data_IF_677345328886
#
_entry.id   IF_677345328886
#
_cell.length_a   1.000
_cell.length_b   1.000
_cell.length_c   1.000
_cell.angle_alpha   90.00
_cell.angle_beta   90.00
_cell.angle_gamma   90.00
#
_symmetry.space_group_name_H-M   'P 1'
#
loop_
_entity.id
_entity.type
_entity.pdbx_description
1 polymer ?
#
# COMPACT_ATOMS: atom_id res chain seq x y z
N UNK A 1 8.19 3.96 -39.27
CA UNK A 1 7.86 4.74 -38.59
C UNK A 1 6.28 4.72 -37.81
N UNK A 2 6.48 3.92 -36.72
CA UNK A 2 5.03 3.70 -36.13
C UNK A 2 5.05 5.19 -35.23
N UNK A 3 3.78 6.27 -35.87
CA UNK A 3 3.49 7.25 -34.89
C UNK A 3 3.34 7.23 -33.42
N UNK A 4 4.42 7.60 -32.51
CA UNK A 4 3.93 7.62 -31.38
C UNK A 4 3.62 8.89 -30.90
N UNK A 5 2.05 9.27 -31.40
CA UNK A 5 1.59 10.05 -30.75
C UNK A 5 0.93 9.24 -30.10
N UNK A 6 1.22 8.64 -28.85
CA UNK A 6 0.97 7.88 -27.57
C UNK A 6 0.43 9.13 -26.90
N UNK A 7 -1.30 8.95 -26.74
CA UNK A 7 -2.11 9.66 -26.21
C UNK A 7 -1.96 10.50 -24.72
N UNK A 8 -1.34 11.50 -24.86
CA UNK A 8 -1.31 11.93 -23.80
C UNK A 8 -2.10 11.66 -22.94
N UNK A 9 -2.16 11.27 -21.45
CA UNK A 9 -3.38 11.32 -20.55
C UNK A 9 -3.53 12.94 -20.38
N UNK A 10 -5.03 13.49 -20.16
CA UNK A 10 -5.33 14.68 -20.16
C UNK A 10 -5.11 15.52 -18.62
N UNK A 11 -5.26 16.46 -18.26
CA UNK A 11 -5.10 16.96 -17.02
C UNK A 11 -6.53 16.69 -16.16
N UNK A 12 -7.41 16.55 -17.04
CA UNK A 12 -8.80 15.67 -16.23
C UNK A 12 -8.80 14.78 -15.96
N UNK A 13 -7.80 13.40 -16.59
CA UNK A 13 -7.83 12.12 -16.08
C UNK A 13 -7.01 12.10 -15.27
N UNK A 14 -5.84 12.86 -15.27
CA UNK A 14 -4.84 13.21 -14.25
C UNK A 14 -5.54 13.23 -12.47
N UNK A 15 -6.28 14.36 -12.56
CA UNK A 15 -7.05 15.04 -11.51
C UNK A 15 -7.67 13.55 -10.83
N UNK A 16 -8.57 13.18 -11.62
CA UNK A 16 -9.30 12.39 -11.25
C UNK A 16 -8.51 10.60 -11.02
N UNK A 17 -7.37 10.83 -11.25
CA UNK A 17 -6.49 10.04 -10.98
C UNK A 17 -6.07 9.75 -9.24
N UNK A 18 -5.81 11.50 -9.13
CA UNK A 18 -5.55 11.90 -7.69
C UNK A 18 -6.56 11.59 -6.50
N UNK A 19 -8.12 12.01 -7.20
CA UNK A 19 -8.88 12.13 -6.35
C UNK A 19 -9.20 10.32 -5.84
N UNK A 20 -9.07 9.36 -7.09
CA UNK A 20 -9.09 7.57 -6.79
C UNK A 20 -7.90 7.30 -5.50
N UNK A 21 -7.13 8.23 -5.36
CA UNK A 21 -5.95 8.02 -4.63
C UNK A 21 -6.32 8.50 -3.34
N UNK A 22 -6.47 9.79 -3.70
CA UNK A 22 -6.99 10.45 -2.01
C UNK A 22 -8.08 9.18 -0.90
N UNK A 23 -9.16 9.11 -2.10
CA UNK A 23 -10.56 7.95 -1.05
C UNK A 23 -9.71 6.93 -0.90
N UNK A 24 -8.69 6.37 -1.81
CA UNK A 24 -7.97 4.95 -1.20
C UNK A 24 -7.42 5.04 -0.12
N UNK A 25 -6.28 6.08 0.23
CA UNK A 25 -6.11 6.24 1.44
C UNK A 25 -7.06 6.61 2.93
N UNK A 26 -8.00 7.39 2.55
CA UNK A 26 -8.92 8.35 3.69
C UNK A 26 -9.67 6.26 4.16
N UNK A 27 -9.98 5.72 2.81
CA UNK A 27 -11.01 4.50 3.28
C UNK A 27 -10.42 3.77 4.02
N UNK A 28 -8.84 3.15 3.13
CA UNK A 28 -7.76 2.25 3.98
C UNK A 28 -7.56 2.35 5.67
N UNK A 29 -7.68 3.86 5.69
CA UNK A 29 -6.97 4.31 6.97
C UNK A 29 -8.04 4.49 8.25
N UNK A 30 -9.10 4.44 7.80
CA UNK A 30 -10.45 4.74 8.32
C UNK A 30 -11.53 3.31 8.66
N UNK A 31 -11.00 2.45 7.62
CA UNK A 31 -11.45 0.92 7.33
C UNK A 31 -13.65 1.40 6.91
N UNK A 32 -13.53 1.93 5.57
CA UNK A 32 -14.62 2.60 5.46
C UNK A 32 -14.63 1.83 4.00
N UNK A 33 -15.78 2.44 3.26
CA UNK A 33 -15.70 2.18 1.62
C UNK A 33 -15.69 0.46 1.36
N UNK A 34 -14.85 0.61 0.39
CA UNK A 34 -14.64 -0.92 -0.02
C UNK A 34 -13.74 -1.88 0.93
N UNK A 35 -13.19 -0.93 1.99
CA UNK A 35 -12.49 -1.65 2.85
C UNK A 35 -13.28 -1.90 4.22
N UNK A 36 -14.37 -1.33 4.07
CA UNK A 36 -15.24 -1.79 5.84
C UNK A 36 -15.48 -3.28 6.25
N UNK A 37 -15.39 -4.46 5.41
CA UNK A 37 -15.80 -5.16 5.52
C UNK A 37 -14.29 -6.27 5.86
N UNK A 38 -12.96 -5.49 5.38
CA UNK A 38 -11.69 -6.60 5.40
C UNK A 38 -11.28 -6.12 7.00
N UNK A 39 -10.72 -7.55 7.29
CA UNK A 39 -10.36 -7.92 9.00
C UNK A 39 -8.23 -7.36 8.73
N UNK A 40 -8.08 -6.00 8.90
CA UNK A 40 -6.64 -5.61 8.46
C UNK A 40 -6.34 -4.81 9.79
N UNK A 41 -4.89 -4.87 9.91
CA UNK A 41 -4.17 -4.03 10.49
C UNK A 41 -3.45 -2.72 9.43
N UNK A 42 -3.84 -1.36 9.96
CA UNK A 42 -3.68 -0.34 8.66
C UNK A 42 -2.48 0.20 9.69
N UNK A 43 -1.84 1.26 8.89
CA UNK A 43 -0.42 2.20 9.64
C UNK A 43 -1.15 2.82 10.68
N UNK A 44 -2.36 3.58 10.44
CA UNK A 44 -2.67 4.42 11.53
C UNK A 44 -3.38 3.30 13.31
N UNK A 45 -3.12 2.57 13.07
CA UNK A 45 -3.09 0.89 14.36
C UNK A 45 -2.25 1.16 14.69
N UNK A 46 -1.39 1.83 14.92
CA UNK A 46 -0.22 2.14 15.72
C UNK A 46 0.17 3.31 16.29
N UNK A 47 -0.98 3.97 15.62
CA UNK A 47 -1.58 5.60 16.34
C UNK A 47 -2.38 5.50 17.36
N UNK A 48 -2.15 4.65 18.18
CA UNK A 48 -3.05 5.07 19.96
C UNK A 48 -3.35 6.30 20.21
N UNK A 49 -4.84 6.78 20.45
CA UNK A 49 -5.41 7.29 21.64
C UNK A 49 -4.03 8.62 22.42
N UNK A 50 -2.86 8.07 22.91
CA UNK A 50 -1.83 8.58 23.52
C UNK A 50 -1.27 9.37 22.85
N UNK A 51 -1.03 8.97 21.90
CA UNK A 51 -0.05 9.81 20.90
C UNK A 51 -0.78 11.22 20.85
N UNK A 52 -1.91 11.34 20.66
CA UNK A 52 -2.70 12.44 20.46
C UNK A 52 -2.72 13.26 21.77
N UNK A 53 -3.07 12.43 22.58
CA UNK A 53 -3.13 12.92 24.20
C UNK A 53 -1.58 13.41 24.14
N UNK A 54 -0.24 13.17 23.94
CA UNK A 54 1.08 13.37 24.13
C UNK A 54 1.34 15.09 23.65
N UNK A 55 0.92 15.33 21.74
CA UNK A 55 0.51 16.47 21.81
C UNK A 55 -0.56 17.55 21.79
N UNK A 56 -1.47 16.79 22.44
CA UNK A 56 -2.61 17.40 23.14
C UNK A 56 -3.39 18.42 22.10
N UNK A 57 -4.00 17.41 21.32
CA UNK A 57 -5.07 17.04 19.76
C UNK A 57 -6.14 15.88 20.09
N UNK A 58 -7.05 16.23 19.57
CA UNK A 58 -7.81 14.85 19.63
C UNK A 58 -7.69 14.12 18.45
N UNK A 59 -7.69 12.53 18.80
CA UNK A 59 -7.24 11.76 18.37
C UNK A 59 -7.77 12.30 16.31
N UNK A 60 -8.83 12.40 15.69
CA UNK A 60 -9.05 12.41 14.95
C UNK A 60 -8.51 13.34 14.32
N UNK A 61 -8.08 14.51 14.70
CA UNK A 61 -6.91 15.12 13.84
C UNK A 61 -6.14 14.94 13.59
N UNK A 62 -5.40 14.14 14.56
CA UNK A 62 -3.74 13.26 14.62
C UNK A 62 -4.46 12.29 13.22
N UNK A 63 -5.11 11.57 13.45
CA UNK A 63 -5.13 10.61 12.41
C UNK A 63 -5.48 11.42 10.94
N UNK A 64 -6.35 12.70 10.94
CA UNK A 64 -6.45 13.10 9.76
C UNK A 64 -5.08 13.64 8.93
N UNK A 65 -4.25 14.42 10.15
CA UNK A 65 -3.20 15.11 9.71
C UNK A 65 -2.24 13.94 8.82
N UNK A 66 -2.01 12.48 9.51
CA UNK A 66 -1.47 11.69 9.00
C UNK A 66 -1.59 11.17 7.84
N UNK A 67 -3.17 10.55 7.55
CA UNK A 67 -3.52 10.65 6.03
C UNK A 67 -3.61 11.19 5.27
N UNK A 68 -3.82 12.38 5.43
CA UNK A 68 -3.70 14.02 4.50
C UNK A 68 -2.64 14.05 4.02
N UNK A 69 -1.39 14.07 4.95
CA UNK A 69 -0.29 13.65 4.56
C UNK A 69 0.48 12.99 4.44
N UNK A 70 0.11 11.79 3.84
CA UNK A 70 0.56 10.46 2.99
C UNK A 70 -0.23 10.79 1.82
N UNK A 71 -1.25 11.03 1.81
CA UNK A 71 -1.97 11.27 0.88
C UNK A 71 -1.04 12.33 -0.48
N UNK A 72 -1.07 13.58 0.14
CA UNK A 72 -0.35 14.68 -0.59
C UNK A 72 1.17 14.13 -1.01
N UNK A 73 1.74 13.67 -0.37
CA UNK A 73 3.26 13.22 -0.73
C UNK A 73 2.83 12.16 -1.84
N UNK A 74 2.24 11.33 -2.35
CA UNK A 74 1.81 10.11 -3.29
C UNK A 74 1.29 10.98 -3.95
N UNK A 75 0.32 11.96 -4.00
CA UNK A 75 -0.51 12.46 -5.18
C UNK A 75 -0.14 13.33 -5.76
N UNK A 76 0.77 14.24 -4.60
CA UNK A 76 1.61 15.66 -4.97
C UNK A 76 0.47 16.92 -5.12
N UNK A 77 -0.16 16.42 -4.43
CA UNK A 77 -1.51 17.38 -3.90
C UNK A 77 -0.79 18.45 -3.42
N UNK A 78 -1.50 19.71 -2.95
CA UNK A 78 -1.22 20.68 -2.20
C UNK A 78 -1.80 20.61 -0.49
N UNK A 79 -0.81 20.48 0.54
CA UNK A 79 -1.54 19.99 1.75
C UNK A 79 -1.28 21.61 3.00
N UNK A 80 -2.37 21.67 3.45
CA UNK A 80 -2.27 22.22 4.68
C UNK A 80 -1.15 22.20 5.63
N UNK A 81 -0.95 23.49 6.11
CA UNK A 81 0.50 23.67 6.36
C UNK A 81 0.10 23.40 8.13
N UNK A 82 -1.19 23.45 8.67
CA UNK A 82 -1.52 23.00 9.93
C UNK A 82 -1.63 21.50 10.03
N UNK A 83 -1.84 21.05 9.31
CA UNK A 83 -2.11 19.25 9.29
C UNK A 83 -0.47 18.91 9.37
N UNK A 84 0.44 19.27 8.74
CA UNK A 84 1.53 19.49 8.40
C UNK A 84 2.33 19.22 9.94
N UNK A 85 1.67 20.54 10.73
CA UNK A 85 2.46 20.97 11.88
C UNK A 85 2.22 19.67 12.65
N UNK A 86 0.97 19.20 13.03
CA UNK A 86 0.65 18.40 13.58
C UNK A 86 1.15 16.84 13.28
N UNK A 87 1.35 16.69 12.17
CA UNK A 87 2.46 15.48 11.55
C UNK A 87 4.05 15.45 12.85
N UNK A 88 4.57 16.23 12.38
CA UNK A 88 5.51 17.00 12.95
C UNK A 88 6.10 16.84 14.45
N UNK A 89 4.73 17.15 15.03
CA UNK A 89 4.83 17.30 16.80
C UNK A 89 4.68 16.04 16.78
N UNK A 90 3.86 14.86 16.40
CA UNK A 90 4.20 13.93 16.77
C UNK A 90 5.17 12.51 16.11
N UNK A 91 5.98 13.27 15.50
CA UNK A 91 6.79 12.41 14.68
C UNK A 91 8.15 13.00 15.83
N UNK A 92 8.35 14.68 16.41
CA UNK A 92 9.23 14.61 17.69
C UNK A 92 9.20 14.05 19.04
N UNK A 93 7.78 14.00 19.25
CA UNK A 93 7.37 13.08 20.21
C UNK A 93 7.30 11.79 20.28
N UNK A 94 7.38 11.29 19.24
CA UNK A 94 7.54 9.46 18.97
C UNK A 94 8.92 9.55 19.21
N UNK A 95 10.01 10.12 18.67
CA UNK A 95 11.18 10.37 18.74
C UNK A 95 12.24 10.56 20.10
N UNK A 96 11.38 11.57 20.89
CA UNK A 96 11.20 11.75 22.67
C UNK A 96 11.26 10.74 23.07
N UNK A 97 10.10 10.14 23.00
CA UNK A 97 9.69 9.13 23.94
C UNK A 97 10.81 7.89 23.41
N UNK A 98 11.61 7.30 21.81
CA UNK A 98 12.25 5.97 21.98
C UNK A 98 13.34 6.33 22.13
N UNK A 99 13.65 7.40 22.51
CA UNK A 99 15.08 7.83 23.22
C UNK A 99 15.42 7.86 24.71
N UNK A 100 13.96 8.02 25.42
CA UNK A 100 13.69 8.08 26.37
C UNK A 100 13.50 6.15 27.26
N UNK A 101 13.03 5.53 26.24
CA UNK A 101 12.50 4.07 26.66
C UNK A 101 13.73 2.83 26.20
N UNK A 102 14.93 3.26 25.65
CA UNK A 102 15.90 2.26 25.31
C UNK A 102 14.90 1.52 24.53
N UNK A 103 14.22 1.62 23.22
CA UNK A 103 14.01 0.54 22.61
C UNK A 103 15.25 0.11 21.77
N UNK A 104 15.31 -1.10 21.88
CA UNK A 104 16.36 -1.80 21.29
C UNK A 104 15.06 -2.14 19.67
N UNK A 105 15.32 -1.09 19.08
CA UNK A 105 14.80 -1.65 17.45
C UNK A 105 15.86 -3.04 16.92
N UNK A 106 15.37 -4.03 16.47
CA UNK A 106 15.81 -4.92 16.11
C UNK A 106 16.08 -4.06 14.26
N UNK A 107 18.21 -4.55 14.11
CA UNK A 107 18.14 -3.95 12.49
C UNK A 107 17.07 -4.40 11.75
N UNK A 108 16.45 -3.74 10.67
CA UNK A 108 15.93 -4.46 9.55
C UNK A 108 16.62 -5.21 8.60
N UNK A 109 17.49 -5.18 9.20
CA UNK A 109 18.81 -6.87 8.28
C UNK A 109 18.40 -8.00 9.36
N UNK A 110 18.34 -8.12 10.48
CA UNK A 110 18.25 -9.19 11.18
C UNK A 110 16.65 -9.92 11.43
N UNK A 111 15.77 -9.44 10.21
CA UNK A 111 14.73 -10.31 10.15
C UNK A 111 14.58 -10.90 8.97
N UNK A 112 16.53 -11.96 8.90
CA UNK A 112 16.81 -12.87 7.53
C UNK A 112 16.34 -14.38 7.97
N UNK A 113 15.89 -15.10 7.40
CA UNK A 113 15.93 -16.65 7.77
C UNK A 113 14.68 -17.07 8.45
N UNK A 114 13.26 -17.63 8.38
CA UNK A 114 13.34 -18.85 7.63
C UNK A 114 12.57 -19.78 6.72
N UNK A 115 13.63 -20.17 6.19
CA UNK A 115 13.56 -21.08 4.84
C UNK A 115 12.57 -21.98 4.54
N UNK A 116 11.52 -21.97 4.68
CA UNK A 116 10.41 -22.29 4.72
C UNK A 116 10.20 -22.60 2.37
N UNK A 117 9.97 -23.69 1.91
CA UNK A 117 9.41 -23.22 0.71
C UNK A 117 8.20 -23.50 0.73
N UNK A 118 7.19 -22.96 0.27
CA UNK A 118 5.48 -22.98 0.12
C UNK A 118 5.11 -23.44 -1.49
N UNK A 119 4.38 -24.50 -0.87
CA UNK A 119 4.36 -24.94 -2.60
C UNK A 119 2.80 -24.57 -2.71
N UNK A 120 2.44 -23.41 -2.98
CA UNK A 120 1.11 -22.62 -2.97
C UNK A 120 0.33 -23.29 -4.20
N UNK A 121 0.62 -24.32 -4.75
CA UNK A 121 -0.13 -24.08 -6.35
C UNK A 121 -1.96 -23.84 -6.25
N UNK A 122 -2.36 -24.49 -4.82
CA UNK A 122 -3.70 -24.10 -5.01
C UNK A 122 -4.07 -22.78 -4.81
N UNK A 123 -3.31 -22.09 -3.65
CA UNK A 123 -3.71 -20.67 -3.91
C UNK A 123 -3.04 -19.87 -5.03
N UNK A 124 -2.58 -20.47 -5.91
CA UNK A 124 -1.75 -19.79 -7.30
C UNK A 124 -3.40 -19.93 -8.17
N UNK A 125 -4.13 -20.90 -8.00
CA UNK A 125 -5.28 -21.17 -9.44
C UNK A 125 -6.32 -20.35 -8.39
N UNK A 126 -6.62 -20.13 -6.92
CA UNK A 126 -7.55 -19.19 -6.68
C UNK A 126 -7.35 -17.89 -6.77
N UNK A 127 -6.22 -17.15 -6.70
CA UNK A 127 -5.57 -15.89 -7.07
C UNK A 127 -5.79 -15.92 -8.67
N UNK A 128 -5.26 -16.24 -9.29
CA UNK A 128 -5.54 -16.12 -11.54
C UNK A 128 -7.01 -15.93 -11.49
N UNK A 129 -7.66 -16.96 -10.94
CA UNK A 129 -9.35 -16.48 -11.18
C UNK A 129 -10.24 -15.70 -10.34
N UNK A 130 -9.36 -14.97 -9.42
CA UNK A 130 -9.94 -13.53 -8.71
C UNK A 130 -9.68 -12.54 -9.33
N UNK A 131 -8.04 -12.94 -9.81
CA UNK A 131 -7.61 -11.69 -10.56
C UNK A 131 -8.17 -11.15 -11.92
N UNK A 132 -8.84 -12.60 -12.77
CA UNK A 132 -9.76 -12.31 -13.46
C UNK A 132 -10.90 -11.86 -13.31
N UNK A 133 -11.66 -12.11 -12.37
CA UNK A 133 -13.23 -11.69 -11.50
C UNK A 133 -12.98 -10.27 -11.60
N UNK A 134 -11.99 -10.03 -10.67
CA UNK A 134 -11.94 -8.48 -10.53
C UNK A 134 -11.52 -7.56 -12.09
N UNK A 135 -11.60 -8.80 -13.41
CA UNK A 135 -11.42 -7.95 -14.66
C UNK A 135 -9.89 -7.60 -15.21
N UNK A 136 -8.80 -8.06 -14.31
CA UNK A 136 -7.66 -7.95 -15.01
C UNK A 136 -7.18 -9.08 -16.18
N UNK A 137 -6.93 -8.46 -17.27
CA UNK A 137 -7.15 -8.91 -18.36
C UNK A 137 -5.42 -9.21 -19.16
N UNK A 138 -5.01 -10.07 -19.83
CA UNK A 138 -3.57 -10.76 -20.26
C UNK A 138 -2.77 -10.77 -19.27
N UNK A 139 -3.47 -11.40 -18.61
CA UNK A 139 -2.49 -12.26 -17.42
C UNK A 139 -1.58 -13.05 -17.84
N UNK A 140 -0.12 -13.00 -17.49
CA UNK A 140 0.77 -13.68 -17.25
C UNK A 140 1.49 -13.90 -16.05
N UNK A 141 1.73 -15.32 -16.05
CA UNK A 141 2.38 -15.63 -14.85
C UNK A 141 3.77 -15.99 -14.97
N UNK A 142 5.20 -15.79 -13.65
CA UNK A 142 6.14 -16.26 -13.80
C UNK A 142 6.10 -17.11 -12.61
N UNK A 143 6.76 -18.43 -12.30
CA UNK A 143 7.22 -18.78 -11.04
C UNK A 143 8.66 -19.08 -11.09
N UNK A 144 9.55 -19.18 -10.37
CA UNK A 144 10.83 -19.85 -10.10
C UNK A 144 10.57 -19.89 -8.35
N UNK A 145 12.10 -20.42 -8.28
CA UNK A 145 12.19 -21.01 -6.78
C UNK A 145 12.13 -20.28 -5.35
N UNK A 146 12.37 -19.02 -6.13
CA UNK A 146 12.55 -17.75 -4.96
C UNK A 146 11.49 -16.87 -4.98
N UNK A 147 10.37 -16.81 -6.54
CA UNK A 147 9.65 -15.74 -6.17
C UNK A 147 8.37 -16.34 -7.03
N UNK A 148 7.24 -15.88 -7.23
CA UNK A 148 6.22 -15.56 -7.78
C UNK A 148 5.57 -14.66 -8.26
N UNK A 149 5.32 -14.09 -9.77
CA UNK A 149 5.43 -13.29 -10.70
C UNK A 149 4.08 -13.39 -10.92
N UNK A 150 2.99 -12.43 -10.91
CA UNK A 150 1.69 -12.31 -11.85
C UNK A 150 1.56 -10.94 -12.23
N UNK A 151 1.80 -10.49 -13.65
CA UNK A 151 1.39 -9.55 -14.27
C UNK A 151 -0.13 -9.70 -14.78
N UNK A 152 -0.58 -8.35 -15.49
CA UNK A 152 -1.93 -7.69 -16.31
C UNK A 152 -2.45 -7.10 -16.18
N UNK A 153 -3.11 -6.35 -17.48
CA UNK A 153 -3.52 -4.68 -17.51
C UNK A 153 -5.17 -4.82 -17.54
N UNK A 154 -5.67 -3.79 -16.86
CA UNK A 154 -6.64 -3.14 -16.72
C UNK A 154 -7.39 -1.90 -17.17
N UNK A 155 -8.44 -1.58 -17.79
CA UNK A 155 -9.10 -0.33 -17.85
C UNK A 155 -9.21 0.43 -16.71
N UNK A 156 -8.54 1.97 -16.37
CA UNK A 156 -9.41 2.45 -15.70
C UNK A 156 -10.84 3.44 -15.68
N UNK A 157 -11.89 3.57 -15.05
CA UNK A 157 -12.46 4.47 -14.69
C UNK A 157 -12.49 5.80 -15.24
N UNK A 158 -11.07 6.25 -15.53
CA UNK A 158 -11.23 7.57 -16.62
C UNK A 158 -9.96 6.89 -17.55
N UNK A 159 -10.27 5.92 -17.89
CA UNK A 159 -9.74 5.36 -19.78
C UNK A 159 -8.44 5.42 -19.77
N UNK A 160 -7.78 5.00 -18.80
CA UNK A 160 -6.17 4.56 -18.70
C UNK A 160 -5.70 3.31 -18.34
N UNK A 161 -5.38 2.66 -19.78
CA UNK A 161 -4.64 1.76 -19.66
C UNK A 161 -3.51 1.38 -18.41
N UNK A 162 -3.76 0.55 -17.18
CA UNK A 162 -3.23 0.11 -16.35
C UNK A 162 -2.83 -1.01 -16.38
N UNK A 163 -1.42 -1.11 -15.98
CA UNK A 163 -0.66 -2.84 -15.57
C UNK A 163 -1.03 -3.15 -13.87
N UNK A 164 -0.81 -4.00 -13.65
CA UNK A 164 -0.71 -4.58 -12.55
C UNK A 164 0.61 -5.95 -12.70
N UNK A 165 1.46 -5.77 -11.44
CA UNK A 165 2.17 -6.70 -10.94
C UNK A 165 2.34 -7.27 -9.83
N UNK A 166 1.82 -8.14 -9.56
CA UNK A 166 1.51 -9.13 -8.11
C UNK A 166 3.10 -9.81 -7.91
N UNK A 167 3.55 -9.76 -7.16
CA UNK A 167 4.59 -10.19 -6.54
C UNK A 167 4.36 -11.37 -4.98
N UNK A 168 4.52 -12.73 -5.27
CA UNK A 168 4.78 -13.90 -3.91
C UNK A 168 6.31 -14.17 -3.85
N UNK A 169 7.13 -13.28 -2.90
CA UNK A 169 8.35 -13.99 -2.46
C UNK A 169 8.31 -14.91 -1.33
N UNK A 170 9.29 -16.30 -2.00
CA UNK A 170 8.74 -17.37 -0.92
C UNK A 170 10.38 -17.53 0.05
N UNK A 171 11.10 -16.76 -0.25
CA UNK A 171 12.67 -16.67 0.43
C UNK A 171 12.31 -15.48 1.41
N UNK A 172 11.75 -14.74 1.27
CA UNK A 172 11.45 -13.66 2.36
C UNK A 172 10.86 -14.18 3.48
N UNK A 173 10.02 -15.17 3.46
CA UNK A 173 9.33 -15.43 4.54
C UNK A 173 7.45 -15.41 3.87
N UNK A 174 7.63 -15.25 2.51
CA UNK A 174 5.79 -15.15 1.86
C UNK A 174 5.53 -13.98 1.68
N UNK A 175 6.57 -12.81 1.80
CA UNK A 175 5.89 -11.39 1.25
C UNK A 175 5.10 -11.16 0.10
N UNK A 176 3.76 -10.61 0.17
CA UNK A 176 2.88 -10.45 -0.94
C UNK A 176 2.95 -8.64 -1.48
N UNK A 177 2.94 -8.33 -2.57
CA UNK A 177 3.39 -7.08 -2.98
C UNK A 177 2.79 -7.26 -4.28
N UNK A 178 1.80 -5.97 -4.06
CA UNK A 178 1.20 -5.58 -5.58
C UNK A 178 2.11 -4.01 -5.89
N UNK A 179 2.15 -3.98 -7.10
CA UNK A 179 2.32 -2.79 -7.90
C UNK A 179 1.55 -2.26 -9.42
N UNK A 180 0.66 -1.51 -9.25
CA UNK A 180 -0.11 -0.91 -10.22
C UNK A 180 0.33 0.29 -10.94
N UNK A 181 0.89 0.28 -12.34
CA UNK A 181 1.54 1.35 -12.78
C UNK A 181 0.61 1.83 -13.77
N UNK A 182 0.36 3.36 -13.82
CA UNK A 182 -0.48 4.47 -14.88
C UNK A 182 0.81 4.88 -16.01
N UNK A 183 0.23 4.65 -17.04
CA UNK A 183 0.89 5.93 -18.07
C UNK A 183 0.79 7.30 -17.95
N UNK A 184 1.81 7.86 -17.31
CA UNK A 184 2.33 9.26 -17.12
C UNK A 184 3.10 9.50 -17.94
N UNK A 185 3.96 10.80 -18.29
CA UNK A 185 4.76 11.04 -18.82
C UNK A 185 5.69 11.79 -18.54
N UNK A 186 5.35 12.42 -16.75
CA UNK A 186 6.08 13.13 -15.66
C UNK A 186 6.26 12.65 -14.79
N UNK A 187 7.78 11.73 -14.25
CA UNK A 187 7.09 10.97 -13.12
C UNK A 187 7.37 12.00 -12.12
N UNK A 188 8.06 13.05 -12.09
CA UNK A 188 7.83 13.62 -11.12
C UNK A 188 7.08 14.73 -10.49
N UNK A 189 5.91 14.96 -11.01
CA UNK A 189 4.81 16.03 -11.00
C UNK A 189 3.85 14.96 -10.84
N UNK A 190 3.57 13.73 -11.32
CA UNK A 190 2.88 13.04 -11.30
C UNK A 190 2.20 11.26 -10.85
N UNK A 191 1.42 11.18 -10.09
CA UNK A 191 1.09 9.97 -9.21
C UNK A 191 1.03 8.63 -10.34
N UNK A 192 2.62 8.15 -10.89
CA UNK A 192 2.87 7.24 -11.75
C UNK A 192 2.55 5.63 -11.56
N UNK A 193 2.40 5.04 -10.21
CA UNK A 193 2.52 4.03 -9.50
C UNK A 193 2.26 4.22 -7.89
N UNK A 194 1.53 3.12 -8.01
CA UNK A 194 0.47 2.61 -6.77
C UNK A 194 1.18 1.26 -6.45
N UNK A 195 1.85 1.30 -5.14
CA UNK A 195 2.18 0.05 -4.37
C UNK A 195 1.86 -0.64 -3.05
N UNK A 196 1.80 -1.58 -3.04
CA UNK A 196 1.57 -1.81 -1.44
C UNK A 196 2.36 -1.43 0.03
N UNK A 197 3.42 -0.73 -0.82
CA UNK A 197 4.04 -0.26 0.69
C UNK A 197 3.34 1.32 0.92
N UNK A 198 3.23 2.23 -0.18
CA UNK A 198 2.50 3.23 -0.18
C UNK A 198 0.99 3.11 0.71
N UNK A 199 0.20 2.12 0.40
CA UNK A 199 -1.22 1.37 1.24
C UNK A 199 -0.47 1.27 2.90
N UNK A 200 0.40 0.44 2.96
CA UNK A 200 0.54 -0.19 4.42
C UNK A 200 1.45 1.49 4.95
N UNK A 201 1.69 2.25 4.47
CA UNK A 201 2.34 3.50 5.15
C UNK A 201 3.99 3.44 5.22
N UNK A 202 4.64 2.96 4.45
CA UNK A 202 6.01 2.59 4.54
C UNK A 202 7.14 3.93 4.86
N UNK A 203 6.23 5.45 4.44
CA UNK A 203 6.83 6.53 4.66
C UNK A 203 6.79 6.81 6.30
N UNK A 204 5.33 6.67 6.51
CA UNK A 204 5.14 6.71 7.95
C UNK A 204 5.97 6.00 9.05
N UNK A 205 6.38 4.84 8.88
CA UNK A 205 7.21 3.68 9.66
C UNK A 205 8.80 4.87 9.43
N UNK A 206 9.21 5.10 8.01
CA UNK A 206 10.26 5.60 7.79
C UNK A 206 10.56 6.86 8.80
N UNK A 207 9.54 7.56 8.65
CA UNK A 207 9.74 9.35 9.37
C UNK A 207 9.96 8.90 10.70
N UNK A 208 9.11 7.82 11.64
CA UNK A 208 9.34 7.25 12.91
C UNK A 208 10.58 6.65 13.08
N UNK A 209 11.12 6.12 12.15
CA UNK A 209 12.73 5.32 12.03
C UNK A 209 12.56 4.38 13.35
N UNK A 210 11.52 3.61 12.67
CA UNK A 210 10.99 2.89 13.39
C UNK A 210 11.04 1.24 11.88
N UNK A 211 11.00 -0.12 12.22
CA UNK A 211 10.76 -1.14 11.22
C UNK A 211 9.82 -1.02 10.59
N UNK A 212 9.36 -0.43 9.35
CA UNK A 212 8.00 -0.85 8.65
C UNK A 212 7.59 -2.08 8.75
N UNK A 213 6.15 -2.43 9.03
CA UNK A 213 5.73 -3.71 8.35
C UNK A 213 6.41 -4.37 7.27
N UNK A 214 6.66 -5.78 6.53
CA UNK A 214 7.38 -5.97 5.52
C UNK A 214 6.55 -6.05 4.55
N UNK A 215 5.20 -4.86 4.24
CA UNK A 215 4.27 -5.45 3.39
C UNK A 215 3.30 -5.93 4.52
N UNK A 216 2.13 -6.53 3.81
CA UNK A 216 1.18 -7.52 4.42
C UNK A 216 2.10 -8.89 4.90
N UNK A 217 2.84 -8.48 5.76
CA UNK A 217 3.68 -9.58 6.58
C UNK A 217 2.90 -10.57 6.67
N UNK A 218 2.65 -11.33 5.99
CA UNK A 218 1.97 -13.11 5.95
C UNK A 218 2.72 -13.57 7.59
N UNK A 219 2.73 -13.83 8.89
CA UNK A 219 3.22 -14.75 9.66
C UNK A 219 2.72 -15.63 9.66
N UNK A 220 3.80 -16.37 9.29
CA UNK A 220 3.64 -18.02 8.33
C UNK A 220 3.74 -18.89 9.52
N UNK A 221 2.36 -19.34 10.12
CA UNK A 221 1.83 -21.13 9.92
C UNK A 221 0.92 -20.93 8.69
N UNK A 222 1.05 -22.33 8.32
CA UNK A 222 0.31 -22.41 7.09
C UNK A 222 -0.81 -22.18 7.43
N UNK A 223 -1.75 -22.46 8.27
CA UNK A 223 -2.93 -21.67 8.19
C UNK A 223 -3.37 -20.46 8.25
N UNK A 224 -2.05 -19.48 8.55
CA UNK A 224 -2.53 -17.77 8.70
C UNK A 224 -2.14 -17.53 7.55
N UNK A 225 -1.17 -18.37 7.34
CA UNK A 225 -0.96 -18.03 5.15
C UNK A 225 -2.25 -18.07 4.21
N UNK A 226 -2.94 -18.56 4.64
CA UNK A 226 -4.10 -18.89 3.38
C UNK A 226 -5.27 -17.53 4.22
N UNK A 227 -5.13 -17.33 5.25
CA UNK A 227 -6.16 -16.19 5.94
C UNK A 227 -5.33 -14.73 5.41
N UNK A 228 -3.93 -14.56 5.38
CA UNK A 228 -3.59 -13.16 5.16
C UNK A 228 -3.19 -13.25 3.67
N UNK A 229 -3.24 -14.25 2.91
CA UNK A 229 -2.97 -14.30 1.19
C UNK A 229 -5.06 -13.62 1.14
N UNK A 230 -5.47 -14.64 1.97
CA UNK A 230 -6.92 -14.15 1.39
C UNK A 230 -7.28 -13.06 1.82
N UNK A 231 -6.90 -11.95 3.03
CA UNK A 231 -6.95 -10.31 3.66
C UNK A 231 -6.33 -9.79 2.13
N UNK A 232 -5.24 -10.39 2.04
CA UNK A 232 -4.07 -9.69 0.56
C UNK A 232 -5.01 -9.33 -0.52
N UNK A 233 -5.95 -10.59 -0.88
CA UNK A 233 -6.66 -10.56 -2.33
C UNK A 233 -7.78 -9.40 -2.06
N UNK A 234 -8.67 -9.37 -0.73
CA UNK A 234 -9.62 -8.84 -0.63
C UNK A 234 -8.87 -7.56 -0.76
N UNK A 235 -8.35 -7.00 -0.06
CA UNK A 235 -7.87 -5.68 -0.29
C UNK A 235 -7.45 -5.21 -1.82
N UNK A 236 -6.76 -5.95 -2.84
CA UNK A 236 -6.24 -5.53 -3.94
C UNK A 236 -7.44 -5.88 -4.63
N UNK A 237 -8.62 -6.79 -4.35
CA UNK A 237 -10.05 -6.70 -4.68
C UNK A 237 -10.77 -5.55 -5.22
N UNK A 238 -11.06 -4.86 -3.75
CA UNK A 238 -11.40 -3.48 -3.04
C UNK A 238 -10.58 -2.01 -4.06
N UNK A 239 -9.04 -2.17 -3.97
CA UNK A 239 -8.38 -1.34 -4.77
C UNK A 239 -8.78 -1.10 -6.24
N UNK A 240 -8.39 -2.41 -7.20
CA UNK A 240 -9.10 -2.78 -8.29
C UNK A 240 -10.41 -2.12 -8.24
N UNK A 241 -11.39 -1.70 -7.47
CA UNK A 241 -12.93 -1.38 -7.27
C UNK A 241 -12.81 0.09 -7.89
N UNK A 242 -12.11 0.60 -7.04
CA UNK A 242 -11.25 2.02 -6.95
C UNK A 242 -11.40 2.72 -8.54
N UNK A 243 -10.43 1.34 -8.90
CA UNK A 243 -10.16 2.27 -10.14
C UNK A 243 -10.80 1.53 -11.41
N UNK A 244 -11.97 1.10 -11.57
CA UNK A 244 -12.73 0.82 -12.47
C UNK A 244 -13.78 1.10 -12.13
#
# INVERSE_FOLDING_TARGET
MRDFQKDYPDLEQIEQLRIIWENIFSDYDSHQGEFSKIDYKGPLDFVGQRWASEIGVEYDMLKNALTKTREVFFTKSKIDTSLVRIENEFIDRFKDWKTKEVIEIPPTSELDHIGKKYNNKYALQTSLQKLKSIGIENIIHESNKRQLRISGNFKTSVGLDASLLMMANYFSGGVLEFIMSFPLYNHDTEPTVFNSSHLMGKLFFYKLEVPAPKGINLYINDDEYQKDLHTFLEILSSLIIYFK
#
